data_IF_299102353582
#
_entry.id   IF_299102353582
#
_cell.length_a   1.000
_cell.length_b   1.000
_cell.length_c   1.000
_cell.angle_alpha   90.00
_cell.angle_beta   90.00
_cell.angle_gamma   90.00
#
_symmetry.space_group_name_H-M   'P 1'
#
loop_
_entity.id
_entity.type
_entity.pdbx_description
1 polymer ?
#
# COMPACT_ATOMS: atom_id res chain seq x y z
N UNK A 1 6.79 -19.07 -18.60
CA UNK A 1 6.18 -18.18 -17.47
C UNK A 1 6.28 -19.19 -15.79
N UNK A 2 5.15 -19.75 -16.19
CA UNK A 2 4.47 -20.82 -15.77
C UNK A 2 5.99 -22.10 -15.41
N UNK A 3 6.54 -22.64 -16.20
CA UNK A 3 7.52 -23.73 -15.94
C UNK A 3 8.60 -22.32 -15.02
N UNK A 4 8.92 -21.32 -15.07
CA UNK A 4 10.17 -20.62 -14.23
C UNK A 4 9.51 -20.58 -13.07
N UNK A 5 7.88 -20.13 -12.63
CA UNK A 5 7.32 -20.36 -11.49
C UNK A 5 7.39 -21.66 -10.69
N UNK A 6 7.52 -22.52 -11.79
CA UNK A 6 7.27 -24.11 -11.06
C UNK A 6 8.74 -24.48 -10.46
N UNK A 7 9.66 -24.10 -11.17
CA UNK A 7 11.03 -24.52 -11.42
C UNK A 7 11.52 -23.55 -9.79
N UNK A 8 11.06 -22.69 -9.30
CA UNK A 8 11.60 -21.63 -8.29
C UNK A 8 10.25 -22.26 -6.93
N UNK A 9 9.45 -22.47 -7.49
CA UNK A 9 8.62 -23.37 -6.20
C UNK A 9 9.03 -24.54 -6.02
N UNK A 10 9.77 -25.30 -6.55
CA UNK A 10 10.82 -27.04 -6.53
C UNK A 10 11.57 -26.79 -5.40
N UNK A 11 12.03 -25.51 -5.88
CA UNK A 11 13.81 -25.22 -5.29
C UNK A 11 13.54 -24.73 -3.93
N UNK A 12 12.37 -24.22 -3.43
CA UNK A 12 11.68 -24.02 -1.86
C UNK A 12 10.62 -24.57 -1.76
N UNK A 13 10.67 -25.90 -2.48
CA UNK A 13 9.42 -26.94 -2.18
C UNK A 13 9.52 -27.49 -0.04
N UNK A 14 10.69 -27.53 0.08
CA UNK A 14 10.32 -27.52 1.45
C UNK A 14 10.31 -26.29 2.19
N UNK A 15 10.03 -24.85 1.72
CA UNK A 15 9.41 -23.61 2.10
C UNK A 15 8.43 -23.56 1.92
N UNK A 16 7.56 -24.76 0.51
CA UNK A 16 5.87 -24.22 0.68
C UNK A 16 5.42 -25.94 1.30
N UNK A 17 5.92 -26.64 2.35
CA UNK A 17 5.62 -27.71 3.29
C UNK A 17 5.59 -26.60 4.30
N UNK A 18 5.84 -25.96 4.71
CA UNK A 18 6.15 -24.95 6.01
C UNK A 18 5.47 -23.46 5.85
N UNK A 19 4.80 -23.33 4.74
CA UNK A 19 4.33 -22.16 4.42
C UNK A 19 2.87 -22.06 5.13
N UNK A 20 2.35 -23.35 5.15
CA UNK A 20 1.36 -23.12 6.70
C UNK A 20 1.55 -23.12 8.16
N UNK A 21 2.82 -23.14 8.13
CA UNK A 21 3.45 -23.10 9.56
C UNK A 21 4.34 -21.83 9.66
N UNK A 22 5.06 -21.31 8.75
CA UNK A 22 5.82 -20.33 8.39
C UNK A 22 5.22 -19.23 6.90
N UNK A 23 5.71 -18.12 7.22
CA UNK A 23 5.71 -17.32 5.81
C UNK A 23 6.68 -17.37 5.35
N UNK A 24 6.84 -16.99 3.75
CA UNK A 24 7.77 -16.93 2.56
C UNK A 24 7.25 -15.72 1.88
N UNK A 25 8.83 -14.69 1.46
CA UNK A 25 8.42 -13.69 0.67
C UNK A 25 9.09 -14.19 -0.81
N UNK A 26 8.04 -13.94 -1.59
CA UNK A 26 8.34 -14.58 -3.24
C UNK A 26 7.71 -13.44 -4.49
N UNK A 27 8.87 -12.19 -5.21
CA UNK A 27 7.67 -11.60 -5.75
C UNK A 27 7.19 -10.36 -5.36
N UNK A 28 7.64 -10.36 -4.51
CA UNK A 28 7.49 -8.89 -3.30
C UNK A 28 6.00 -8.87 -2.41
N UNK A 29 5.43 -10.71 -2.86
CA UNK A 29 4.50 -11.36 -1.95
C UNK A 29 4.95 -11.39 -0.65
N UNK A 30 4.16 -11.93 0.00
CA UNK A 30 4.36 -12.74 1.48
C UNK A 30 3.49 -14.14 1.21
N UNK A 31 3.99 -15.36 1.17
CA UNK A 31 2.62 -15.97 1.11
C UNK A 31 2.86 -16.76 2.69
N UNK A 32 1.57 -17.83 3.16
CA UNK A 32 1.92 -18.31 4.26
C UNK A 32 0.07 -18.29 4.82
N UNK A 33 -0.08 -18.93 5.85
CA UNK A 33 -1.59 -19.10 6.41
C UNK A 33 -2.57 -17.88 6.15
N UNK A 34 -3.20 -18.12 5.72
CA UNK A 34 -4.51 -16.55 5.92
C UNK A 34 -5.96 -17.10 6.68
N UNK A 35 -6.95 -16.06 7.08
CA UNK A 35 -8.06 -16.89 7.64
C UNK A 35 -9.22 -16.68 7.03
N UNK A 36 -10.44 -16.99 6.25
CA UNK A 36 -11.16 -16.35 5.94
C UNK A 36 -11.97 -15.50 6.82
N UNK A 37 -12.62 -13.86 6.23
CA UNK A 37 -13.06 -13.55 7.64
C UNK A 37 -14.68 -14.10 7.88
N UNK A 38 -15.32 -14.81 6.68
CA UNK A 38 -16.51 -15.20 6.89
C UNK A 38 -16.65 -16.92 7.83
N UNK A 39 -15.57 -17.23 7.52
CA UNK A 39 -15.64 -18.66 7.72
C UNK A 39 -14.57 -19.98 9.00
N UNK A 40 -13.69 -18.24 8.74
CA UNK A 40 -11.95 -18.29 9.99
C UNK A 40 -11.63 -19.84 9.58
N UNK A 41 -11.85 -20.14 8.45
CA UNK A 41 -10.92 -21.29 7.82
C UNK A 41 -9.49 -21.02 7.25
N UNK A 42 -8.59 -21.96 7.46
CA UNK A 42 -6.73 -21.12 6.85
C UNK A 42 -7.05 -21.95 5.71
N UNK A 43 -6.22 -20.92 4.81
CA UNK A 43 -5.96 -21.54 3.15
C UNK A 43 -4.50 -21.20 3.48
N UNK A 44 -3.67 -21.46 2.26
CA UNK A 44 -2.53 -21.06 1.77
C UNK A 44 -3.02 -19.26 0.85
N UNK A 45 -2.65 -18.20 1.08
CA UNK A 45 -2.88 -17.24 0.54
C UNK A 45 -1.71 -16.35 0.26
N UNK A 46 -1.77 -15.03 -0.18
CA UNK A 46 -0.43 -14.42 -0.73
C UNK A 46 -1.00 -12.78 -0.42
N UNK A 47 0.08 -11.61 0.05
CA UNK A 47 -0.59 -10.36 0.26
C UNK A 47 0.95 -9.89 0.06
N UNK A 48 0.78 -8.51 -0.07
CA UNK A 48 2.02 -7.68 -0.57
C UNK A 48 2.64 -7.39 0.46
N UNK A 49 3.87 -8.27 0.42
CA UNK A 49 4.89 -7.80 1.65
C UNK A 49 5.54 -6.63 2.54
N UNK A 50 5.65 -6.96 3.54
CA UNK A 50 6.34 -5.97 4.39
C UNK A 50 7.41 -5.06 3.91
N UNK A 51 8.45 -5.76 2.79
CA UNK A 51 9.32 -4.83 1.91
C UNK A 51 8.37 -4.35 0.96
N UNK A 52 7.49 -4.90 0.54
CA UNK A 52 6.86 -4.09 -0.95
C UNK A 52 6.03 -2.85 -0.30
N UNK A 53 5.69 -3.29 1.06
CA UNK A 53 5.11 -1.97 1.29
C UNK A 53 5.90 -0.83 2.02
N UNK A 54 6.82 -1.17 2.77
CA UNK A 54 7.49 -0.36 3.16
C UNK A 54 8.56 0.35 1.43
N UNK A 55 8.95 -0.17 0.62
CA UNK A 55 9.15 0.42 -0.63
C UNK A 55 8.64 1.71 -1.31
N UNK A 56 6.99 1.53 -0.96
CA UNK A 56 6.34 2.42 -1.47
C UNK A 56 6.38 3.63 -0.83
N UNK A 57 5.99 3.19 0.63
CA UNK A 57 6.14 4.39 1.77
C UNK A 57 7.38 5.32 1.53
N UNK A 58 8.70 4.61 0.95
CA UNK A 58 10.18 5.29 1.09
C UNK A 58 9.86 5.90 0.05
N UNK A 59 9.15 5.96 -1.31
CA UNK A 59 8.48 6.10 -2.04
C UNK A 59 7.89 7.69 -2.31
N UNK A 60 7.11 7.49 -1.45
CA UNK A 60 6.26 8.59 -1.46
C UNK A 60 6.49 9.76 -0.07
N UNK A 61 7.31 9.26 0.74
CA UNK A 61 7.92 9.75 1.46
C UNK A 61 9.12 10.94 0.84
N UNK A 62 10.04 10.15 0.12
CA UNK A 62 10.86 11.06 -1.19
C UNK A 62 9.85 12.00 -1.73
N UNK A 63 9.32 11.76 -2.32
CA UNK A 63 8.27 13.33 -3.35
C UNK A 63 7.90 13.81 -2.24
N UNK A 64 7.28 13.80 -1.08
CA UNK A 64 6.98 14.57 -0.30
C UNK A 64 7.77 15.27 0.52
N UNK A 65 8.74 15.77 0.24
CA UNK A 65 9.95 16.23 1.16
C UNK A 65 9.44 17.47 1.09
N UNK A 66 10.19 18.52 2.25
CA UNK A 66 9.78 19.96 2.48
C UNK A 66 10.79 21.12 1.03
N UNK A 67 11.65 20.21 0.48
CA UNK A 67 12.33 20.85 -0.51
C UNK A 67 11.78 20.52 -1.67
N UNK A 68 10.67 20.15 -1.91
CA UNK A 68 9.82 20.19 -2.85
C UNK A 68 8.48 21.26 -3.18
N UNK A 69 9.22 22.19 -4.15
CA UNK A 69 8.42 23.35 -4.41
C UNK A 69 6.96 23.16 -5.62
N UNK A 70 7.38 22.43 -6.13
CA UNK A 70 6.29 21.93 -7.13
C UNK A 70 4.71 22.06 -6.85
N UNK A 71 4.11 22.72 -7.91
CA UNK A 71 2.67 22.96 -7.53
C UNK A 71 2.23 21.74 -7.06
N UNK A 72 1.03 21.63 -5.88
CA UNK A 72 0.12 20.84 -5.55
C UNK A 72 -0.25 20.02 -6.21
N UNK A 73 -0.65 20.57 -7.80
CA UNK A 73 -1.20 19.57 -8.94
C UNK A 73 -0.31 18.82 -9.27
N UNK A 74 0.95 18.57 -9.48
CA UNK A 74 2.06 18.40 -10.25
C UNK A 74 2.33 17.54 -9.24
N UNK A 75 2.60 17.55 -8.34
CA UNK A 75 2.69 16.96 -6.61
C UNK A 75 1.84 15.56 -6.63
N UNK A 76 0.90 15.70 -6.63
CA UNK A 76 -0.63 15.10 -6.57
C UNK A 76 -0.55 14.03 -7.87
N UNK A 77 -0.20 14.11 -8.92
CA UNK A 77 -0.57 13.78 -10.12
C UNK A 77 0.22 12.85 -10.12
N UNK A 78 1.90 12.60 -9.81
CA UNK A 78 2.76 12.37 -9.38
C UNK A 78 2.75 10.72 -8.71
N UNK A 79 2.24 11.24 -7.27
CA UNK A 79 1.90 10.86 -6.89
C UNK A 79 1.00 9.57 -6.76
N UNK A 80 -0.19 10.27 -7.51
CA UNK A 80 -1.17 9.34 -8.06
C UNK A 80 -0.75 8.32 -8.92
N UNK A 81 0.52 8.73 -9.64
CA UNK A 81 0.83 8.01 -10.96
C UNK A 81 1.88 6.58 -9.91
N UNK A 82 2.51 6.82 -8.72
CA UNK A 82 3.35 5.74 -7.80
C UNK A 82 2.17 4.85 -7.19
N UNK A 83 1.04 5.11 -6.51
CA UNK A 83 -0.14 4.51 -6.15
C UNK A 83 -1.19 3.97 -7.20
N UNK A 84 -1.30 4.53 -8.14
CA UNK A 84 -1.48 3.44 -8.87
C UNK A 84 -0.96 2.54 -9.74
N UNK A 85 0.19 2.95 -10.14
CA UNK A 85 1.78 1.98 -10.28
C UNK A 85 1.44 0.18 -9.47
N UNK A 86 2.00 1.10 -8.01
CA UNK A 86 1.63 -0.84 -7.04
C UNK A 86 0.50 -1.03 -7.04
N UNK A 87 -0.36 -0.29 -6.94
CA UNK A 87 -1.62 -1.06 -6.80
C UNK A 87 -1.79 -2.06 -8.15
N UNK A 88 -1.33 -1.78 -9.18
CA UNK A 88 -1.65 -2.57 -10.45
C UNK A 88 -0.72 -3.73 -10.77
N UNK A 89 0.29 -3.64 -9.74
CA UNK A 89 1.57 -4.65 -9.20
C UNK A 89 0.75 -5.90 -8.55
N UNK A 90 0.26 -4.97 -7.47
CA UNK A 90 0.10 -5.42 -5.47
C UNK A 90 -1.73 -5.34 -5.77
N UNK A 91 -1.99 -6.13 -6.76
CA UNK A 91 -4.09 -6.18 -7.13
C UNK A 91 -4.50 -7.16 -6.76
N UNK A 92 -3.25 -8.75 -6.55
CA UNK A 92 -3.80 -10.03 -6.44
C UNK A 92 -3.88 -10.43 -4.51
N UNK A 93 -4.47 -11.20 -4.48
CA UNK A 93 -4.95 -11.98 -3.09
C UNK A 93 -5.15 -11.07 -1.94
N UNK A 94 -4.70 -11.32 -0.73
CA UNK A 94 -5.15 -10.31 0.21
C UNK A 94 -4.39 -8.59 0.54
N UNK A 95 -5.25 -8.07 -0.25
CA UNK A 95 -4.64 -6.82 -0.26
C UNK A 95 -5.38 -5.43 0.91
N UNK A 96 -6.54 -5.99 1.67
CA UNK A 96 -7.04 -4.66 2.34
C UNK A 96 -6.02 -4.29 3.24
N UNK A 97 -5.27 -4.72 3.84
CA UNK A 97 -3.73 -4.84 5.02
C UNK A 97 -3.09 -4.09 4.82
N UNK A 98 -2.55 -3.97 3.63
CA UNK A 98 -1.50 -3.95 2.91
C UNK A 98 -2.02 -2.51 2.39
N UNK A 99 -2.97 -2.43 1.77
CA UNK A 99 -3.59 -1.19 1.48
C UNK A 99 -3.98 -0.11 2.04
N UNK A 100 -4.60 -0.40 3.57
CA UNK A 100 -4.55 0.05 4.44
C UNK A 100 -3.38 1.25 5.16
N UNK A 101 -2.44 0.15 5.41
CA UNK A 101 -1.24 1.04 5.88
C UNK A 101 -0.49 1.93 5.21
N UNK A 102 -0.55 1.91 3.84
CA UNK A 102 -0.35 2.69 2.47
C UNK A 102 -1.16 3.77 2.51
N UNK A 103 -2.27 3.35 3.02
CA UNK A 103 -3.62 4.84 2.75
C UNK A 103 -2.82 6.01 3.91
N UNK A 104 -2.73 4.88 5.17
CA UNK A 104 -2.78 5.64 6.28
C UNK A 104 -1.04 6.36 6.40
N UNK A 105 -0.38 5.85 5.98
CA UNK A 105 1.26 6.46 5.85
C UNK A 105 0.84 7.68 4.64
N UNK A 106 0.43 7.67 3.17
CA UNK A 106 0.00 8.15 2.17
C UNK A 106 -0.89 10.00 2.89
N UNK A 107 -1.86 8.91 3.74
CA UNK A 107 -2.75 10.67 4.39
C UNK A 107 -1.67 11.43 5.15
N UNK A 108 -1.26 10.54 6.42
CA UNK A 108 0.32 11.40 7.17
C UNK A 108 0.53 12.17 6.52
N UNK A 109 1.70 11.70 5.23
CA UNK A 109 2.29 12.54 4.91
C UNK A 109 2.07 13.41 4.38
N UNK A 110 0.67 13.47 3.40
CA UNK A 110 0.28 14.48 2.63
C UNK A 110 -0.28 15.47 3.66
N UNK A 111 -0.68 15.34 4.57
CA UNK A 111 -1.50 16.16 5.68
C UNK A 111 0.16 17.25 6.29
N UNK A 112 0.71 16.41 6.47
CA UNK A 112 2.44 17.25 7.32
C UNK A 112 3.08 17.96 5.65
N UNK A 113 2.89 17.13 4.65
CA UNK A 113 3.67 18.78 3.60
C UNK A 113 2.61 19.59 3.30
N UNK A 114 1.71 19.53 3.22
CA UNK A 114 0.54 20.42 3.11
C UNK A 114 0.65 21.75 4.54
N UNK A 115 0.45 20.75 5.90
CA UNK A 115 0.34 21.41 6.58
C UNK A 115 1.77 22.67 6.67
N UNK A 116 3.29 22.34 6.18
CA UNK A 116 4.40 22.73 6.48
C UNK A 116 3.95 24.19 5.45
N UNK A 117 3.27 23.53 3.91
CA UNK A 117 3.06 24.79 2.83
C UNK A 117 2.41 25.75 3.45
N UNK A 118 1.00 25.44 3.95
CA UNK A 118 0.25 26.45 4.39
C UNK A 118 0.64 26.65 6.00
N UNK A 119 1.48 26.47 6.41
CA UNK A 119 1.99 27.22 7.61
C UNK A 119 1.37 27.53 8.58
N UNK A 120 0.27 26.16 8.84
CA UNK A 120 -0.70 25.46 9.73
C UNK A 120 -0.01 25.48 10.95
N UNK A 121 -0.15 25.82 12.37
CA UNK A 121 0.76 25.24 13.47
C UNK A 121 0.09 24.27 14.20
N UNK A 122 -1.14 23.84 14.18
CA UNK A 122 -1.78 22.37 14.96
C UNK A 122 -1.21 21.84 13.85
N UNK A 123 -1.53 20.22 13.62
CA UNK A 123 -1.16 18.85 13.36
C UNK A 123 -1.65 18.85 11.89
N UNK A 124 -2.90 19.79 11.25
CA UNK A 124 -3.61 19.65 10.21
C UNK A 124 -4.86 18.82 10.16
N UNK A 125 -5.30 18.30 10.92
CA UNK A 125 -6.23 17.53 10.77
C UNK A 125 -7.45 18.20 10.54
N UNK A 126 -7.36 19.19 10.98
CA UNK A 126 -8.49 20.03 11.03
C UNK A 126 -8.88 20.61 9.74
N UNK A 127 -7.69 21.23 8.97
CA UNK A 127 -7.65 21.61 7.75
C UNK A 127 -7.27 20.47 6.40
N UNK A 128 -7.05 19.29 6.82
CA UNK A 128 -6.73 18.53 5.84
C UNK A 128 -7.21 16.99 6.37
N UNK A 129 -8.36 17.00 7.02
CA UNK A 129 -9.12 15.76 7.04
C UNK A 129 -8.91 14.30 5.83
N UNK A 130 -8.85 13.30 6.66
CA UNK A 130 -9.28 12.20 5.11
C UNK A 130 -10.13 12.38 3.93
N UNK A 131 -11.23 13.36 3.99
CA UNK A 131 -12.23 13.46 3.07
C UNK A 131 -12.02 14.44 2.23
N UNK A 132 -11.27 15.22 2.57
CA UNK A 132 -10.60 16.05 1.59
C UNK A 132 -9.03 16.23 0.90
N UNK A 133 -8.56 15.25 1.87
CA UNK A 133 -7.08 14.84 1.33
C UNK A 133 -7.41 13.64 0.23
N UNK A 134 -8.20 12.80 0.05
CA UNK A 134 -8.97 11.36 -0.64
C UNK A 134 -9.99 12.23 -1.48
N UNK A 135 -10.43 13.45 -1.54
CA UNK A 135 -11.29 13.61 -1.74
C UNK A 135 -11.11 14.86 -3.02
N UNK A 136 -11.09 16.23 -2.21
CA UNK A 136 -10.98 17.59 -3.26
C UNK A 136 -9.87 17.78 -3.77
N UNK A 137 -8.48 17.40 -2.68
CA UNK A 137 -6.91 17.41 -3.03
C UNK A 137 -6.85 16.56 -4.06
N UNK A 138 -7.61 15.30 -4.33
CA UNK A 138 -7.32 14.54 -5.43
C UNK A 138 -6.22 13.08 -5.52
N UNK A 139 -6.55 13.42 -4.40
CA UNK A 139 -5.18 11.76 -3.79
C UNK A 139 -5.87 10.35 -4.00
N UNK A 140 -5.64 9.43 -4.37
CA UNK A 140 -6.03 8.35 -5.01
C UNK A 140 -6.18 7.36 -3.70
N UNK A 141 -6.86 7.05 -3.39
CA UNK A 141 -6.80 5.67 -1.85
C UNK A 141 -7.41 4.53 -2.78
N UNK A 142 -6.09 3.61 -2.03
CA UNK A 142 -6.15 2.27 -2.45
C UNK A 142 -7.40 1.41 -1.98
N UNK A 143 -7.29 1.65 -0.55
CA UNK A 143 -8.70 0.61 -0.41
C UNK A 143 -10.16 0.88 -1.34
N UNK A 144 -10.52 2.25 -1.60
CA UNK A 144 -11.28 3.13 -2.30
C UNK A 144 -12.42 3.11 -1.73
N UNK A 145 -13.67 4.32 -1.85
CA UNK A 145 -14.00 4.78 -0.78
C UNK A 145 -14.65 3.79 0.12
N UNK A 146 -15.04 4.37 1.55
CA UNK A 146 -15.66 3.52 2.64
C UNK A 146 -16.76 3.50 2.01
N UNK A 147 -17.54 2.29 2.67
CA UNK A 147 -18.76 1.65 2.10
C UNK A 147 -18.99 1.05 0.59
N UNK A 148 -18.26 1.00 -0.22
CA UNK A 148 -18.18 0.88 -1.30
C UNK A 148 -17.42 -0.81 -1.76
N UNK A 149 -18.01 -1.75 -1.29
CA UNK A 149 -17.98 -3.30 -1.27
C UNK A 149 -18.05 -3.62 -2.92
N UNK A 150 -16.82 -3.53 -3.27
CA UNK A 150 -16.55 -4.30 -5.06
C UNK A 150 -16.19 -5.84 -4.78
#
# INVERSE_FOLDING_TARGET
MLKRLELTLNEKKTSVRNAREERFDFLGYTFGPHYSPRTGREYLGHSPSKKSVSRIKTKVGELLVPGNMDPWEKVCERLNQILKGWRAYFGCGSTSKAYRAVDEHVYDKVRHFLRRRHKVSSQGTRQFPEERVFGSMGVVRLQGPRGVRL
#
